data_IF_059203429829
#
_entry.id   IF_059203429829
#
_cell.length_a   1.000
_cell.length_b   1.000
_cell.length_c   1.000
_cell.angle_alpha   90.00
_cell.angle_beta   90.00
_cell.angle_gamma   90.00
#
_symmetry.space_group_name_H-M   'P 1'
#
loop_
_entity.id
_entity.type
_entity.pdbx_description
1 polymer ?
#
# COMPACT_ATOMS: atom_id res chain seq x y z
N UNK A 1 -0.14 0.25 -14.33
CA UNK A 1 1.14 0.15 -14.03
C UNK A 1 1.08 1.41 -14.94
N UNK A 2 1.26 3.05 -14.23
CA UNK A 2 1.53 4.14 -15.01
C UNK A 2 2.49 4.71 -14.95
N UNK A 3 3.00 5.12 -13.78
CA UNK A 3 4.48 5.15 -13.42
C UNK A 3 5.60 4.43 -13.08
N UNK A 4 6.59 4.68 -13.39
CA UNK A 4 7.76 3.81 -13.22
C UNK A 4 7.97 3.01 -12.08
N UNK A 5 8.10 1.90 -12.10
CA UNK A 5 8.29 1.02 -10.52
C UNK A 5 7.02 0.75 -9.57
N UNK A 6 5.95 1.25 -9.95
CA UNK A 6 4.77 2.19 -9.27
C UNK A 6 3.60 1.12 -9.23
N UNK A 7 3.62 -0.03 -9.38
CA UNK A 7 2.70 -1.29 -8.87
C UNK A 7 1.26 -0.92 -7.60
N UNK A 8 1.54 0.38 -7.14
CA UNK A 8 0.79 0.70 -5.84
C UNK A 8 -0.42 1.94 -6.72
N UNK A 9 0.66 2.34 -7.96
CA UNK A 9 -0.05 3.80 -8.50
C UNK A 9 -0.28 4.88 -7.16
N UNK A 10 0.87 4.87 -6.79
CA UNK A 10 1.36 5.92 -5.84
C UNK A 10 1.05 7.32 -6.18
N UNK A 11 0.35 8.35 -6.23
CA UNK A 11 0.66 9.63 -7.19
C UNK A 11 1.46 10.34 -6.05
N UNK A 12 1.73 11.42 -6.92
CA UNK A 12 2.25 12.47 -6.68
C UNK A 12 1.81 13.55 -5.41
N UNK A 13 2.55 14.32 -4.74
CA UNK A 13 2.17 14.81 -3.63
C UNK A 13 2.75 16.48 -4.50
N UNK A 14 1.75 17.42 -3.88
CA UNK A 14 2.56 18.89 -4.52
C UNK A 14 3.63 18.95 -3.15
N UNK A 15 3.83 18.30 -2.08
CA UNK A 15 4.03 19.42 -1.01
C UNK A 15 5.67 18.60 -0.90
N UNK A 16 5.93 16.92 -1.37
CA UNK A 16 6.96 16.55 -0.97
C UNK A 16 7.33 15.44 -2.03
N UNK A 17 8.81 14.98 -2.14
CA UNK A 17 8.78 13.87 -2.72
C UNK A 17 9.47 12.77 -1.97
N UNK A 18 9.22 11.65 -2.51
CA UNK A 18 9.57 10.10 -1.74
C UNK A 18 10.94 9.91 -2.10
N UNK A 19 11.40 9.12 -0.88
CA UNK A 19 13.11 8.67 -0.93
C UNK A 19 12.33 7.34 -1.66
N UNK A 20 13.64 7.78 -3.43
CA UNK A 20 13.61 6.75 -4.17
C UNK A 20 13.11 7.20 -5.61
N UNK A 21 12.12 8.59 -5.50
CA UNK A 21 10.99 9.36 -6.66
C UNK A 21 12.25 9.43 -7.16
N UNK A 22 11.84 9.37 -8.75
CA UNK A 22 13.01 9.62 -9.37
C UNK A 22 11.95 10.93 -10.22
N UNK A 23 11.02 11.40 -10.70
CA UNK A 23 10.13 11.81 -11.51
C UNK A 23 8.24 11.50 -11.35
N UNK A 24 7.81 12.20 -12.63
CA UNK A 24 6.37 11.69 -12.76
C UNK A 24 5.89 11.07 -13.81
N UNK A 25 5.04 10.41 -14.20
CA UNK A 25 4.74 9.81 -15.46
C UNK A 25 3.26 10.66 -14.84
N UNK A 26 2.28 11.42 -15.63
CA UNK A 26 0.54 11.90 -15.46
C UNK A 26 0.35 11.58 -14.07
N UNK A 27 0.97 12.20 -13.23
CA UNK A 27 0.97 12.46 -11.52
C UNK A 27 0.70 11.30 -10.80
N UNK A 28 1.72 10.20 -11.56
CA UNK A 28 2.38 9.05 -11.45
C UNK A 28 3.68 9.16 -10.87
N UNK A 29 3.71 9.06 -9.04
CA UNK A 29 5.48 8.80 -9.09
C UNK A 29 5.99 7.71 -10.38
N UNK A 30 7.32 8.23 -10.38
CA UNK A 30 8.53 7.22 -10.70
C UNK A 30 9.43 6.84 -9.79
N UNK A 31 9.84 5.54 -9.59
CA UNK A 31 10.64 5.16 -8.33
C UNK A 31 11.85 4.49 -9.11
N UNK A 32 12.73 4.83 -8.41
CA UNK A 32 14.22 4.32 -8.65
C UNK A 32 13.90 2.56 -8.97
N UNK A 33 13.35 2.02 -7.98
CA UNK A 33 13.47 0.62 -7.97
C UNK A 33 12.14 -0.02 -7.52
N UNK A 34 11.72 -1.52 -6.89
CA UNK A 34 10.41 -1.69 -6.28
C UNK A 34 11.02 -1.66 -4.99
N UNK A 35 11.85 -1.46 -3.65
CA UNK A 35 11.70 -1.57 -2.86
C UNK A 35 11.65 -0.04 -2.48
N UNK A 36 12.33 0.80 -3.69
CA UNK A 36 11.41 1.94 -2.79
C UNK A 36 9.95 2.36 -3.16
N UNK A 37 9.79 2.56 -3.62
CA UNK A 37 8.55 2.04 -4.11
C UNK A 37 7.25 1.21 -3.01
N UNK A 38 7.89 0.00 -2.57
CA UNK A 38 7.37 -0.72 -1.43
C UNK A 38 7.79 0.06 -0.10
N UNK A 39 8.57 0.79 -0.09
CA UNK A 39 8.86 1.51 0.97
C UNK A 39 8.04 2.64 1.16
N UNK A 40 7.66 3.17 0.11
CA UNK A 40 6.32 4.37 0.12
C UNK A 40 5.09 4.03 0.60
N UNK A 41 4.53 2.70 -0.39
CA UNK A 41 3.28 2.33 0.10
C UNK A 41 3.41 1.88 1.88
N UNK A 42 4.47 1.32 2.57
CA UNK A 42 4.14 1.07 3.58
C UNK A 42 4.37 2.03 4.41
N UNK A 43 5.17 3.25 4.53
CA UNK A 43 5.17 4.63 5.13
C UNK A 43 4.33 5.23 5.14
N UNK A 44 3.53 5.06 4.13
CA UNK A 44 2.39 5.77 4.10
C UNK A 44 0.72 5.28 4.69
N UNK A 45 0.71 3.74 4.60
CA UNK A 45 0.18 3.15 5.67
C UNK A 45 0.33 3.23 7.24
N UNK A 46 1.43 2.97 7.43
CA UNK A 46 2.36 2.77 9.10
C UNK A 46 1.98 4.30 9.45
N UNK A 47 2.61 4.96 8.85
CA UNK A 47 3.26 6.09 9.58
C UNK A 47 2.03 7.50 8.90
N UNK A 48 2.13 7.55 7.96
CA UNK A 48 0.87 8.90 7.04
C UNK A 48 -0.18 8.96 7.74
N UNK A 49 -1.03 7.71 7.48
CA UNK A 49 -2.33 7.25 7.81
C UNK A 49 -2.50 6.97 9.12
N UNK A 50 -1.54 6.32 9.76
CA UNK A 50 -2.05 5.93 11.83
C UNK A 50 -1.75 7.43 12.47
N UNK A 51 -0.86 8.29 11.66
CA UNK A 51 -1.01 9.38 12.28
C UNK A 51 -1.99 10.64 12.58
N UNK A 52 -3.30 10.20 11.56
CA UNK A 52 -4.28 10.74 11.22
C UNK A 52 -5.58 9.99 11.80
N UNK A 53 -4.73 9.18 12.53
CA UNK A 53 -6.00 7.61 12.36
C UNK A 53 -6.72 6.95 11.65
N UNK A 54 -6.11 6.84 10.75
CA UNK A 54 -6.74 6.13 9.77
C UNK A 54 -5.67 4.85 10.54
N UNK A 55 -6.45 3.26 10.34
CA UNK A 55 -6.02 2.32 10.80
C UNK A 55 -6.97 1.00 10.23
N UNK A 56 -8.66 1.70 9.99
CA UNK A 56 -9.33 0.39 9.59
C UNK A 56 -8.78 0.25 8.78
N UNK A 57 -9.20 -1.41 8.07
CA UNK A 57 -8.84 -1.69 6.86
C UNK A 57 -10.11 -0.71 5.71
N UNK A 58 -11.01 -0.65 5.95
CA UNK A 58 -12.54 -0.23 5.36
C UNK A 58 -11.43 1.60 5.07
N UNK A 59 -10.70 2.12 5.90
CA UNK A 59 -10.49 3.63 5.90
C UNK A 59 -9.43 3.75 5.49
N UNK A 60 -8.30 2.56 5.56
CA UNK A 60 -7.02 2.89 4.76
C UNK A 60 -7.33 2.87 3.15
N UNK A 61 -8.68 2.33 2.59
CA UNK A 61 -9.01 1.72 1.47
C UNK A 61 -9.46 3.48 1.02
N UNK A 62 -10.29 3.98 1.57
CA UNK A 62 -10.93 4.59 1.55
C UNK A 62 -10.23 5.99 0.98
N UNK A 63 -9.24 6.15 2.24
CA UNK A 63 -8.16 7.36 2.17
C UNK A 63 -6.99 7.08 0.42
N UNK A 64 -6.75 6.22 0.25
CA UNK A 64 -5.99 5.53 -0.75
C UNK A 64 -6.61 5.41 -2.10
N UNK A 65 -7.44 4.98 -2.09
CA UNK A 65 -8.85 5.03 -3.41
C UNK A 65 -10.34 5.58 -3.00
N UNK A 66 -10.39 7.14 -3.19
CA UNK A 66 -11.76 7.57 -2.98
C UNK A 66 -12.88 6.97 -3.87
N UNK A 67 -13.74 7.36 -3.20
CA UNK A 67 -15.31 6.64 -4.09
C UNK A 67 -15.53 7.57 -5.20
N UNK A 68 -15.34 8.95 -5.30
CA UNK A 68 -15.28 9.61 -6.22
C UNK A 68 -14.62 9.30 -7.44
N UNK A 69 -13.21 8.94 -7.61
CA UNK A 69 -12.76 8.18 -8.67
C UNK A 69 -12.60 6.54 -8.71
N UNK A 70 -13.00 6.15 -7.60
CA UNK A 70 -12.85 4.63 -7.71
C UNK A 70 -14.10 3.77 -7.22
N UNK A 71 -13.99 2.68 -8.01
CA UNK A 71 -14.99 1.63 -7.41
C UNK A 71 -14.15 1.07 -5.62
N UNK A 72 -14.60 1.59 -4.34
CA UNK A 72 -13.92 1.63 -3.54
C UNK A 72 -14.41 0.51 -3.12
N UNK A 73 -15.73 -0.07 -2.81
CA UNK A 73 -16.57 -0.91 -2.43
C UNK A 73 -15.88 -2.41 -3.15
N UNK A 74 -15.61 -2.39 -4.26
CA UNK A 74 -15.25 -3.48 -4.68
C UNK A 74 -13.90 -3.73 -4.30
N UNK A 75 -13.31 -2.07 -4.25
CA UNK A 75 -11.27 -3.30 -3.63
C UNK A 75 -11.32 -3.18 -2.71
N UNK A 76 -12.40 -2.51 -1.38
CA UNK A 76 -12.65 -3.22 -0.13
C UNK A 76 -12.85 -4.43 -0.06
N UNK A 77 -13.75 -4.99 -0.85
CA UNK A 77 -14.07 -6.52 -0.70
C UNK A 77 -12.97 -7.22 -1.39
N UNK A 78 -11.94 -6.80 -2.53
CA UNK A 78 -10.92 -7.82 -3.34
C UNK A 78 -9.83 -7.94 -1.45
N UNK A 79 -9.54 -6.75 -1.12
CA UNK A 79 -8.56 -6.81 -0.11
C UNK A 79 -9.09 -7.84 0.98
N UNK A 80 -10.17 -7.23 1.63
CA UNK A 80 -11.25 -8.63 2.78
C UNK A 80 -10.38 -9.80 2.05
N UNK A 81 -11.25 -9.99 0.91
CA UNK A 81 -11.44 -11.55 0.37
C UNK A 81 -9.83 -12.37 0.26
N UNK A 82 -8.67 -10.90 -0.23
CA UNK A 82 -7.65 -11.84 -0.57
C UNK A 82 -6.90 -11.77 1.01
N UNK A 83 -6.81 -11.22 2.00
CA UNK A 83 -6.44 -10.82 3.51
C UNK A 83 -7.36 -11.54 4.26
N UNK A 84 -8.50 -12.22 4.61
CA UNK A 84 -9.19 -12.48 4.95
C UNK A 84 -9.60 -12.20 6.24
N UNK A 85 -9.43 -10.68 6.42
CA UNK A 85 -9.54 -9.08 6.95
C UNK A 85 -11.32 -9.08 6.84
N UNK A 86 -11.84 -8.11 7.32
CA UNK A 86 -13.23 -7.52 7.80
C UNK A 86 -12.62 -6.44 7.45
N UNK A 87 -13.64 -5.93 6.89
CA UNK A 87 -13.92 -4.00 6.57
C UNK A 87 -13.70 -3.20 7.75
N UNK A 88 -13.77 -3.86 8.76
CA UNK A 88 -13.56 -2.75 10.38
C UNK A 88 -12.48 -3.34 11.33
N UNK A 89 -11.43 -4.42 10.72
CA UNK A 89 -9.88 -4.72 11.06
C UNK A 89 -9.12 -3.91 11.07
N UNK A 90 -8.73 -3.74 12.42
CA UNK A 90 -7.44 -2.68 12.91
C UNK A 90 -6.22 -2.96 12.39
N UNK A 91 -5.40 -2.19 11.75
CA UNK A 91 -4.64 -2.89 11.24
C UNK A 91 -3.61 -2.56 12.55
N UNK A 92 -2.75 -3.41 12.93
CA UNK A 92 -2.17 -3.47 14.03
C UNK A 92 -0.41 -4.05 13.98
N UNK A 93 -0.31 -5.08 13.28
CA UNK A 93 1.25 -6.39 13.48
C UNK A 93 1.51 -5.33 11.97
N UNK A 94 2.68 -5.47 11.85
CA UNK A 94 3.48 -5.43 10.23
C UNK A 94 3.22 -6.50 9.32
N UNK A 95 2.76 -8.04 9.61
CA UNK A 95 1.77 -8.59 8.99
C UNK A 95 0.56 -8.11 8.15
N UNK A 96 -0.38 -7.73 9.12
CA UNK A 96 -1.57 -6.75 8.57
C UNK A 96 -1.21 -6.05 8.01
N UNK A 97 -0.18 -4.89 7.88
CA UNK A 97 0.04 -3.77 6.86
C UNK A 97 0.68 -4.66 5.38
N UNK A 98 1.40 -5.56 5.82
CA UNK A 98 2.56 -6.45 4.68
C UNK A 98 1.08 -7.16 3.41
N UNK A 99 0.15 -7.32 4.39
CA UNK A 99 -1.27 -8.28 4.24
C UNK A 99 -1.94 -7.62 3.11
N UNK A 100 -2.37 -6.46 3.54
CA UNK A 100 -3.52 -5.38 2.99
C UNK A 100 -2.44 -4.78 1.33
N UNK A 101 -1.34 -4.64 2.01
CA UNK A 101 -0.14 -3.85 1.07
C UNK A 101 -0.20 -4.74 -0.53
N UNK A 102 0.16 -5.79 -0.17
CA UNK A 102 0.46 -6.76 -0.98
C UNK A 102 -1.24 -7.15 -1.83
N UNK A 103 -2.25 -7.07 -0.91
CA UNK A 103 -3.67 -7.14 -1.95
C UNK A 103 -3.75 -5.71 -2.38
N UNK A 104 -3.41 -4.88 -1.95
CA UNK A 104 -3.99 -3.32 -2.77
C UNK A 104 -2.72 -3.58 -4.10
N UNK A 105 -1.36 -4.28 -4.12
CA UNK A 105 -0.65 -4.05 -5.40
C UNK A 105 -1.56 -5.18 -6.31
N UNK A 106 -1.79 -6.14 -6.15
CA UNK A 106 -2.40 -6.65 -6.95
C UNK A 106 -4.20 -5.97 -7.30
N UNK A 107 -4.68 -5.41 -7.00
CA UNK A 107 -6.10 -4.70 -7.24
C UNK A 107 -5.37 -3.84 -8.12
N UNK A 108 -4.73 -3.12 -8.07
CA UNK A 108 -4.14 -1.96 -9.03
C UNK A 108 -3.75 -2.27 -10.17
N UNK A 109 -3.09 -3.31 -10.31
CA UNK A 109 -2.49 -4.06 -11.26
C UNK A 109 -2.73 -5.07 -12.36
N UNK A 110 -4.45 -5.58 -11.45
CA UNK A 110 -5.35 -6.58 -12.52
C UNK A 110 -4.43 -7.81 -12.62
N UNK A 111 -3.65 -8.25 -11.48
CA UNK A 111 -3.18 -9.57 -11.81
C UNK A 111 -3.68 -10.83 -12.36
N UNK A 112 -3.86 -11.56 -13.33
CA UNK A 112 -4.86 -12.90 -13.43
C UNK A 112 -4.51 -13.65 -12.22
N UNK A 113 -5.86 -14.28 -11.90
CA UNK A 113 -6.09 -14.74 -11.05
C UNK A 113 -5.07 -15.50 -10.69
N UNK A 114 -4.95 -16.94 -12.21
CA UNK A 114 -3.84 -18.05 -11.86
C UNK A 114 -2.40 -17.39 -11.49
N UNK A 115 -2.15 -16.65 -11.24
CA UNK A 115 -1.22 -15.73 -10.55
C UNK A 115 -1.16 -15.16 -9.24
N UNK A 116 -2.19 -14.88 -9.23
CA UNK A 116 -1.82 -14.12 -8.03
C UNK A 116 -1.79 -14.64 -6.47
N UNK A 117 -2.04 -16.05 -6.09
CA UNK A 117 -1.75 -16.38 -5.00
C UNK A 117 0.11 -16.56 -4.75
N UNK A 118 0.56 -16.87 -5.94
CA UNK A 118 2.10 -16.76 -5.87
C UNK A 118 2.33 -15.05 -5.76
N UNK A 119 1.94 -14.33 -6.37
CA UNK A 119 2.51 -13.32 -6.31
C UNK A 119 1.71 -12.39 -4.80
N UNK A 120 1.05 -12.68 -4.13
CA UNK A 120 0.46 -12.41 -3.22
C UNK A 120 1.61 -12.38 -2.10
N UNK A 121 1.85 -13.87 -2.00
CA UNK A 121 2.82 -14.67 -0.89
C UNK A 121 4.19 -13.78 -1.14
N UNK A 122 4.94 -13.17 -2.55
CA UNK A 122 6.01 -12.92 -2.63
C UNK A 122 5.82 -11.37 -1.95
N UNK A 123 4.78 -10.56 -2.62
CA UNK A 123 4.65 -9.30 -2.31
C UNK A 123 4.82 -9.28 -0.91
N UNK A 124 3.55 -9.86 -0.16
CA UNK A 124 3.68 -9.79 1.24
C UNK A 124 4.67 -10.12 1.92
N UNK A 125 5.89 -10.83 1.77
CA UNK A 125 7.38 -11.15 2.20
C UNK A 125 8.10 -10.04 2.01
N UNK A 126 7.35 -9.98 0.60
CA UNK A 126 9.21 -8.12 0.56
C UNK A 126 8.23 -6.75 1.04
N UNK A 127 7.37 -6.62 1.20
CA UNK A 127 6.35 -5.93 2.46
C UNK A 127 7.05 -5.56 3.53
N UNK A 128 7.01 -7.13 4.68
CA UNK A 128 7.77 -7.40 5.94
C UNK A 128 8.87 -6.88 5.56
N UNK A 129 9.56 -7.49 4.63
CA UNK A 129 11.84 -6.86 4.92
C UNK A 129 11.36 -5.25 4.45
N UNK A 130 10.90 -4.53 4.03
CA UNK A 130 10.98 -3.43 3.50
C UNK A 130 10.65 -2.75 4.76
N UNK A 131 9.50 -3.29 5.66
CA UNK A 131 8.88 -2.58 6.89
C UNK A 131 10.42 -2.76 7.85
N UNK A 132 10.82 -4.05 7.69
CA UNK A 132 12.29 -4.43 8.65
C UNK A 132 13.23 -3.41 8.23
N UNK A 133 13.98 -3.51 7.18
CA UNK A 133 14.93 -3.09 6.68
C UNK A 133 14.78 -1.21 6.79
N UNK A 134 13.48 -0.38 6.70
CA UNK A 134 13.59 1.10 7.16
C UNK A 134 12.82 1.48 8.15
N UNK A 135 12.68 -0.20 9.56
CA UNK A 135 12.41 0.69 10.42
C UNK A 135 11.25 1.45 10.51
N UNK A 136 10.09 1.01 9.68
CA UNK A 136 8.85 1.61 9.70
C UNK A 136 7.61 1.90 11.07
N UNK A 137 8.04 0.79 11.59
CA UNK A 137 7.24 1.03 13.01
C UNK A 137 7.53 1.65 14.19
N UNK A 138 8.76 2.02 13.50
CA UNK A 138 9.62 2.83 15.07
C UNK A 138 9.06 3.99 15.77
N UNK A 139 8.14 4.84 14.64
CA UNK A 139 7.40 5.87 14.98
C UNK A 139 6.31 5.83 15.84
N UNK A 140 5.92 4.43 16.14
CA UNK A 140 4.92 4.14 17.09
C UNK A 140 5.01 4.16 18.49
N UNK A 141 5.82 4.03 18.76
CA UNK A 141 6.66 4.04 20.26
C UNK A 141 6.86 5.40 20.86
N UNK A 142 6.19 6.54 20.22
CA UNK A 142 6.26 7.41 21.04
C UNK A 142 5.10 8.12 20.87
N UNK A 143 4.57 7.14 21.67
CA UNK A 143 3.07 7.93 22.31
C UNK A 143 3.09 8.34 23.13
#
# INVERSE_FOLDING_TARGET
MIGKCNPLNIRTSAYFKWAGQTGETRGFCDFEDVTMYRRAGAYLLMRSYRRCGITKLRDVINRFAPAVENDTDAYISFVCKRTEFKPYTELVFDSDFAAVLAAMEIFEQGVHASMRDGYYFNAKASYIYVINQFNLRKYEIKS
#
